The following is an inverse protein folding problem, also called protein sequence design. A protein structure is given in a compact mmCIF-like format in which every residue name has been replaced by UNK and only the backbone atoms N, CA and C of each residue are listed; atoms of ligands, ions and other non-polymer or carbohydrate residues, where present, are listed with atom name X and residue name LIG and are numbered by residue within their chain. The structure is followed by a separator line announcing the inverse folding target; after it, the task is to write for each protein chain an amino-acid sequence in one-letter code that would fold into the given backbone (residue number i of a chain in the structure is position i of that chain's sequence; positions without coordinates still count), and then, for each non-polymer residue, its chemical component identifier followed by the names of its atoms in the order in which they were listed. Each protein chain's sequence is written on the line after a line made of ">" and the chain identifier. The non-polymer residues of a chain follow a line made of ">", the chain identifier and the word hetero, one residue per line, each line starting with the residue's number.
data_IF_631062161017
#
_entry.id   IF_631062161017
#
_cell.length_a   1.000
_cell.length_b   1.000
_cell.length_c   1.000
_cell.angle_alpha   90.00
_cell.angle_beta   90.00
_cell.angle_gamma   90.00
#
_symmetry.space_group_name_H-M   'P 1'
#
loop_
_entity.id
_entity.type
_entity.pdbx_description
1 polymer ?
#
# COMPACT_ATOMS: atom_id res chain seq x y z
N UNK A 1 -7.84 4.59 -24.05
CA UNK A 1 -6.22 4.43 -23.20
C UNK A 1 -5.83 3.67 -22.36
N UNK A 2 -4.72 3.22 -23.55
CA UNK A 2 -3.72 1.97 -22.52
C UNK A 2 -2.93 2.90 -21.80
N UNK A 3 -3.08 2.71 -19.85
CA UNK A 3 -2.21 3.47 -19.31
C UNK A 3 -0.67 2.84 -19.12
N UNK A 4 0.26 3.15 -20.20
CA UNK A 4 1.07 2.45 -20.49
C UNK A 4 2.13 2.89 -18.79
N UNK A 5 2.07 1.94 -17.68
CA UNK A 5 2.80 1.99 -16.37
C UNK A 5 4.38 2.74 -16.99
N UNK A 6 4.69 3.79 -16.00
CA UNK A 6 6.35 3.95 -16.20
C UNK A 6 7.13 3.01 -15.48
N UNK A 7 8.29 2.77 -16.32
CA UNK A 7 9.11 1.76 -15.01
C UNK A 7 9.72 2.24 -13.60
N UNK A 8 9.74 3.00 -13.21
CA UNK A 8 9.46 3.69 -12.12
C UNK A 8 9.72 5.28 -11.50
N UNK A 9 8.97 5.49 -10.43
CA UNK A 9 8.33 6.59 -10.18
C UNK A 9 9.17 7.09 -9.27
N UNK A 10 9.65 8.57 -9.11
CA UNK A 10 9.97 9.50 -7.94
C UNK A 10 9.65 9.24 -6.52
N UNK A 11 10.30 9.57 -5.84
CA UNK A 11 9.45 9.71 -4.07
C UNK A 11 8.68 11.16 -3.96
N UNK A 12 8.72 11.97 -5.40
CA UNK A 12 7.74 13.13 -5.45
C UNK A 12 6.88 12.63 -6.32
N UNK A 13 6.78 12.17 -7.11
CA UNK A 13 5.52 11.31 -7.89
C UNK A 13 4.29 10.49 -7.14
N UNK A 14 5.28 9.79 -6.16
CA UNK A 14 4.61 8.37 -5.41
C UNK A 14 3.89 9.56 -4.37
N UNK A 15 4.73 10.52 -4.16
CA UNK A 15 3.50 11.36 -2.61
C UNK A 15 2.34 12.20 -3.46
N UNK A 16 2.81 12.32 -4.60
CA UNK A 16 1.66 12.72 -5.39
C UNK A 16 0.39 12.31 -5.91
N UNK A 17 1.29 10.63 -6.05
CA UNK A 17 -0.23 9.60 -6.53
C UNK A 17 -1.07 9.05 -5.30
N UNK A 18 -0.27 9.20 -3.88
CA UNK A 18 -0.76 8.36 -2.67
C UNK A 18 -1.33 9.54 -1.89
N UNK A 19 -0.33 10.72 -1.88
CA UNK A 19 -1.25 11.49 -0.94
C UNK A 19 -0.13 11.60 0.27
N UNK A 20 0.94 10.50 0.28
CA UNK A 20 1.77 10.48 1.42
C UNK A 20 2.79 11.70 1.40
N UNK A 21 3.48 12.21 2.31
CA UNK A 21 4.43 13.28 2.23
C UNK A 21 5.88 12.36 2.00
N UNK A 22 6.98 13.26 1.25
CA UNK A 22 8.15 13.16 1.29
C UNK A 22 8.86 11.90 2.64
N UNK A 23 8.27 12.79 3.79
CA UNK A 23 8.98 12.65 5.25
C UNK A 23 8.47 11.21 5.48
N UNK A 24 6.76 11.00 5.50
CA UNK A 24 6.12 9.31 5.49
C UNK A 24 7.47 8.27 4.66
N UNK A 25 7.56 8.55 3.62
CA UNK A 25 8.01 7.31 2.71
C UNK A 25 9.23 7.78 2.98
N UNK A 26 10.18 7.93 3.45
CA UNK A 26 11.67 8.16 4.14
C UNK A 26 11.83 7.54 5.12
N UNK A 27 10.71 7.76 6.14
CA UNK A 27 10.66 7.06 7.45
C UNK A 27 9.92 5.57 7.49
N UNK A 28 9.23 5.22 6.37
CA UNK A 28 9.23 4.00 6.24
C UNK A 28 10.02 2.83 5.57
N UNK A 29 10.75 3.44 4.57
CA UNK A 29 11.97 2.90 3.69
C UNK A 29 12.89 2.95 5.15
N UNK A 30 13.08 3.70 6.14
CA UNK A 30 14.09 4.20 6.97
C UNK A 30 13.62 3.08 8.05
N UNK A 31 12.28 2.48 8.37
CA UNK A 31 11.92 1.65 9.36
C UNK A 31 12.05 0.35 8.56
N UNK A 32 11.96 -0.20 7.60
CA UNK A 32 11.74 -1.32 6.77
C UNK A 32 10.51 -1.50 6.36
N UNK A 33 9.23 -1.01 6.35
CA UNK A 33 8.03 -1.14 6.58
C UNK A 33 7.80 -1.43 4.98
N UNK A 34 8.13 -0.51 4.29
CA UNK A 34 8.45 -0.73 2.56
C UNK A 34 9.87 0.09 2.13
N UNK A 35 10.38 -0.47 1.46
CA UNK A 35 11.63 -0.83 1.03
C UNK A 35 11.21 -0.13 -0.55
N UNK A 36 12.08 0.86 -1.22
CA UNK A 36 12.21 1.21 -3.01
C UNK A 36 12.81 -0.11 -3.32
N UNK A 37 12.23 -0.65 -4.40
CA UNK A 37 12.60 -2.04 -4.93
C UNK A 37 13.64 -1.44 -6.13
N UNK A 38 13.27 -0.06 -6.69
CA UNK A 38 14.57 0.35 -7.74
C UNK A 38 15.43 1.49 -6.96
N UNK A 39 16.98 0.49 -7.34
CA UNK A 39 17.70 1.11 -7.39
C UNK A 39 17.82 2.97 -7.48
N UNK A 40 18.59 4.21 -5.76
CA UNK A 40 17.91 4.99 -6.02
C UNK A 40 19.02 5.57 -7.62
N UNK A 41 18.47 6.74 -8.40
CA UNK A 41 19.06 7.36 -9.04
C UNK A 41 19.94 8.55 -9.66
N UNK A 42 20.74 8.58 -9.63
CA UNK A 42 21.64 10.28 -9.75
C UNK A 42 20.38 11.50 -9.82
N UNK A 43 20.31 12.44 -9.35
CA UNK A 43 19.68 13.54 -10.30
C UNK A 43 20.58 14.69 -10.92
N UNK A 44 19.51 15.05 -12.15
CA UNK A 44 20.62 15.87 -12.80
C UNK A 44 21.55 17.18 -12.64
N UNK A 45 20.98 17.68 -11.47
CA UNK A 45 21.76 18.77 -10.79
C UNK A 45 23.43 18.05 -10.05
N UNK A 46 23.55 16.63 -10.14
CA UNK A 46 24.47 16.17 -9.40
C UNK A 46 24.22 15.88 -7.90
N UNK A 47 25.02 15.24 -7.02
CA UNK A 47 25.46 15.39 -5.41
C UNK A 47 23.81 14.42 -4.78
N UNK A 48 23.36 14.63 -5.14
CA UNK A 48 22.17 13.82 -4.57
C UNK A 48 21.61 12.27 -5.40
N UNK A 49 21.20 10.98 -4.78
CA UNK A 49 20.78 10.38 -5.52
C UNK A 49 18.99 10.33 -5.14
N UNK A 50 18.29 10.19 -5.84
CA UNK A 50 16.77 9.81 -5.70
C UNK A 50 15.93 8.67 -5.77
N UNK A 51 15.42 8.32 -4.72
CA UNK A 51 15.08 6.98 -4.31
C UNK A 51 13.68 6.96 -5.38
N UNK A 52 13.79 5.37 -6.08
CA UNK A 52 12.48 5.07 -7.19
C UNK A 52 11.89 4.09 -7.22
N UNK A 53 10.80 4.54 -7.10
CA UNK A 53 9.43 2.86 -7.10
C UNK A 53 8.91 2.43 -8.08
N UNK A 54 9.24 1.16 -7.94
CA UNK A 54 8.28 -0.07 -9.29
C UNK A 54 6.83 0.37 -9.42
N UNK A 55 5.95 0.20 -10.29
CA UNK A 55 4.47 0.46 -10.30
C UNK A 55 3.81 -0.64 -9.32
N UNK A 56 4.81 -1.54 -8.68
CA UNK A 56 4.59 -2.39 -7.47
C UNK A 56 4.37 -2.11 -6.14
N UNK A 57 5.84 -1.07 -5.98
CA UNK A 57 6.20 -0.46 -4.43
C UNK A 57 4.71 0.87 -5.06
N UNK A 58 4.38 1.61 -5.72
CA UNK A 58 3.37 2.36 -6.23
C UNK A 58 1.79 1.90 -5.60
N UNK A 59 1.68 0.63 -6.24
CA UNK A 59 0.53 0.15 -6.03
C UNK A 59 0.26 -0.10 -3.99
N UNK A 60 1.24 -0.96 -3.32
CA UNK A 60 1.33 -1.19 -1.89
C UNK A 60 1.34 -0.58 -1.49
N UNK A 61 2.34 0.68 -1.31
CA UNK A 61 1.85 2.25 -0.78
C UNK A 61 0.56 3.26 -1.00
N UNK A 62 0.28 3.19 -1.86
CA UNK A 62 -0.98 3.23 -1.91
C UNK A 62 -2.64 2.58 -1.38
N UNK A 63 -2.59 1.51 -1.07
CA UNK A 63 -2.89 0.53 -0.04
C UNK A 63 -2.73 1.09 1.38
N UNK A 64 -0.89 0.97 1.59
CA UNK A 64 -1.07 1.28 2.75
C UNK A 64 -1.41 3.11 2.84
N UNK A 65 -1.11 3.68 2.25
CA UNK A 65 -1.71 5.40 2.50
C UNK A 65 -3.33 4.94 2.58
N UNK A 66 -4.42 4.05 2.26
CA UNK A 66 -5.39 4.17 2.22
C UNK A 66 -5.77 3.50 3.95
N UNK A 67 -5.09 2.59 4.53
CA UNK A 67 -5.13 2.28 5.68
C UNK A 67 -4.62 3.03 6.70
N UNK A 68 -3.79 3.94 6.63
CA UNK A 68 -3.73 4.94 7.54
C UNK A 68 -4.28 6.46 7.33
N UNK A 69 -5.08 6.73 6.21
CA UNK A 69 -5.98 7.95 6.48
C UNK A 69 -7.42 6.87 7.07
N UNK A 70 -7.46 5.39 6.86
CA UNK A 70 -8.52 4.43 7.85
C UNK A 70 -8.32 4.67 9.81
N UNK A 71 -7.50 5.07 9.53
CA UNK A 71 -6.62 5.36 10.93
C UNK A 71 -5.85 4.40 11.51
N UNK A 72 -5.31 3.13 10.85
CA UNK A 72 -4.27 2.55 11.15
C UNK A 72 -2.83 3.26 11.57
N UNK A 73 -1.88 3.13 12.52
CA UNK A 73 -1.19 3.04 13.04
C UNK A 73 -0.15 2.46 12.31
N UNK A 74 1.26 3.07 12.16
CA UNK A 74 1.99 2.36 11.84
C UNK A 74 2.72 1.45 12.49
N UNK A 75 2.32 1.12 13.32
CA UNK A 75 2.59 -0.23 14.36
C UNK A 75 1.60 -1.48 13.72
N UNK A 76 0.28 -0.60 13.15
CA UNK A 76 -0.62 -1.56 13.10
C UNK A 76 -0.33 -2.12 11.84
N UNK A 77 0.05 -1.56 10.84
CA UNK A 77 0.20 -1.62 9.55
C UNK A 77 1.36 -2.67 9.43
N UNK A 78 2.57 -2.26 10.33
CA UNK A 78 3.88 -3.32 10.65
C UNK A 78 3.13 -4.76 10.76
N UNK A 79 2.56 -4.64 11.62
CA UNK A 79 2.14 -5.95 12.47
C UNK A 79 0.86 -7.08 11.07
N UNK A 80 0.57 -6.05 9.97
CA UNK A 80 -0.32 -6.66 9.23
C UNK A 80 0.92 -6.79 8.18
N UNK A 81 1.98 -6.41 7.61
CA UNK A 81 2.60 -7.06 6.81
C UNK A 81 3.48 -7.90 7.21
N UNK A 82 4.18 -7.88 8.54
CA UNK A 82 4.59 -8.91 9.29
C UNK A 82 3.57 -10.45 9.02
N UNK A 83 2.32 -10.62 9.20
CA UNK A 83 1.22 -11.52 9.41
C UNK A 83 1.06 -11.85 8.11
N UNK A 84 1.02 -11.10 6.88
CA UNK A 84 1.57 -11.34 5.45
C UNK A 84 2.44 -12.50 5.15
N UNK A 85 3.74 -11.93 5.95
CA UNK A 85 5.29 -12.69 5.35
C UNK A 85 4.93 -14.19 6.38
N UNK A 86 4.46 -14.14 7.66
CA UNK A 86 4.49 -15.30 8.17
C UNK A 86 3.92 -16.16 8.45
N UNK A 87 2.61 -15.75 8.17
CA UNK A 87 1.59 -16.85 8.21
C UNK A 87 0.85 -17.53 6.63
N UNK A 88 1.21 -16.38 5.94
CA UNK A 88 0.75 -16.36 4.05
C UNK A 88 1.89 -16.57 3.52
N UNK A 89 3.08 -15.88 3.82
CA UNK A 89 4.14 -16.02 2.68
C UNK A 89 4.78 -15.32 1.31
N UNK A 90 3.31 -14.40 1.87
CA UNK A 90 3.23 -13.49 0.32
C UNK A 90 3.60 -12.41 0.69
N UNK A 91 3.65 -11.40 -0.20
CA UNK A 91 3.64 -10.24 -0.14
C UNK A 91 2.15 -8.97 0.21
N UNK A 92 1.79 -8.00 -0.09
CA UNK A 92 1.15 -6.99 0.08
C UNK A 92 0.66 -6.83 -1.14
N UNK A 93 1.52 -6.72 -2.32
CA UNK A 93 0.87 -7.21 -3.54
C UNK A 93 -0.24 -8.01 -4.26
N UNK A 94 0.39 -9.35 -3.65
CA UNK A 94 -0.39 -10.92 -3.88
C UNK A 94 -1.62 -9.87 -3.02
N UNK A 95 -1.65 -9.76 -2.14
CA UNK A 95 -2.78 -9.85 -1.31
C UNK A 95 -3.75 -8.69 -1.72
N UNK A 96 -3.68 -7.26 -2.61
CA UNK A 96 -4.58 -6.67 -2.85
C UNK A 96 -4.77 -6.65 -4.67
N UNK A 97 -4.28 -7.62 -5.06
CA UNK A 97 -4.68 -8.74 -6.45
C UNK A 97 -6.23 -9.38 -6.22
N UNK A 98 -6.66 -9.52 -7.23
CA UNK A 98 -7.83 -9.86 -7.51
C UNK A 98 -8.11 -11.55 -7.61
N UNK A 99 -6.53 -11.93 -8.32
CA UNK A 99 -6.00 -13.42 -8.67
C UNK A 99 -5.61 -14.00 -7.42
N UNK A 100 -5.35 -12.84 -6.37
CA UNK A 100 -4.25 -13.03 -5.08
C UNK A 100 -4.64 -14.54 -3.99
N UNK A 101 -3.67 -15.74 -3.69
CA UNK A 101 -4.29 -16.64 -2.71
C UNK A 101 -4.84 -16.03 -1.50
N UNK A 102 -4.92 -14.51 -0.95
CA UNK A 102 -6.11 -14.27 -0.31
C UNK A 102 -6.35 -13.24 -0.39
N UNK A 103 -7.63 -12.61 -0.09
CA UNK A 103 -8.08 -11.38 -0.42
C UNK A 103 -8.20 -10.52 0.93
N UNK A 104 -7.62 -9.24 0.90
CA UNK A 104 -7.73 -8.27 2.36
C UNK A 104 -8.97 -7.72 2.38
N UNK A 105 -9.68 -7.60 3.47
CA UNK A 105 -11.07 -7.05 3.95
C UNK A 105 -10.79 -5.77 5.40
N UNK A 106 -11.16 -5.34 5.41
CA UNK A 106 -11.15 -4.28 6.67
C UNK A 106 -12.70 -3.92 7.21
N UNK A 107 -12.92 -3.94 8.31
CA UNK A 107 -13.99 -3.47 9.32
C UNK A 107 -13.32 -2.90 10.17
N UNK A 108 -13.81 -1.26 10.49
CA UNK A 108 -13.97 -0.57 11.07
C UNK A 108 -11.57 -0.18 10.95
N UNK A 109 -11.25 -0.40 12.18
CA UNK A 109 -9.77 -0.84 12.45
C UNK A 109 -8.64 -2.44 12.03
N UNK A 110 -10.00 -2.98 12.58
CA UNK A 110 -9.38 -4.19 12.13
C UNK A 110 -9.14 -4.61 10.74
N UNK A 111 -8.25 -5.57 10.03
CA UNK A 111 -8.26 -6.51 8.82
C UNK A 111 -7.90 -7.81 8.97
N UNK A 112 -8.69 -8.36 7.68
CA UNK A 112 -9.00 -9.58 7.90
C UNK A 112 -8.17 -10.07 6.40
N UNK A 113 -7.68 -11.43 6.62
CA UNK A 113 -7.28 -11.91 5.01
C UNK A 113 -8.65 -13.33 5.01
N UNK A 114 -8.81 -13.12 3.87
CA UNK A 114 -9.99 -14.17 3.34
C UNK A 114 -9.07 -14.84 2.33
N UNK A 115 -8.63 -16.42 2.53
CA UNK A 115 -8.45 -17.15 1.55
C UNK A 115 -9.34 -17.54 0.27
N UNK A 116 -8.87 -18.20 -0.60
CA UNK A 116 -9.21 -18.94 -1.30
C UNK A 116 -10.47 -20.08 -1.13
N UNK A 117 -9.96 -20.97 -0.16
CA UNK A 117 -10.87 -21.57 0.86
C UNK A 117 -12.24 -21.13 1.61
N UNK A 118 -12.43 -19.57 1.11
CA UNK A 118 -13.18 -18.79 2.17
C UNK A 118 -12.76 -18.50 3.81
N UNK A 119 -11.64 -19.10 4.57
CA UNK A 119 -11.49 -18.79 6.13
C UNK A 119 -10.85 -17.97 5.69
N UNK A 120 -11.53 -17.20 7.35
CA UNK A 120 -10.95 -16.06 7.40
C UNK A 120 -9.97 -15.98 8.53
N UNK A 121 -9.12 -14.86 8.46
CA UNK A 121 -7.94 -14.84 9.90
C UNK A 121 -7.61 -12.96 10.02
N UNK A 122 -7.82 -12.81 11.53
CA UNK A 122 -7.64 -11.41 11.55
C UNK A 122 -6.01 -11.36 11.88
N UNK A 123 -5.43 -10.11 11.22
CA UNK A 123 -4.38 -10.08 11.39
C UNK A 123 -3.21 -9.25 12.20
N UNK A 124 -4.27 -8.89 13.39
CA UNK A 124 -4.36 -7.92 13.88
C UNK A 124 -3.87 -8.55 15.50
N UNK A 125 -4.74 -9.17 15.72
CA UNK A 125 -4.88 -10.62 17.03
C UNK A 125 -4.78 -11.95 16.88
N UNK A 126 -5.32 -12.33 15.79
CA UNK A 126 -4.86 -14.07 16.00
C UNK A 126 -4.64 -14.44 14.43
N UNK A 127 -3.60 -13.78 13.56
CA UNK A 127 -3.27 -14.47 12.09
C UNK A 127 -2.71 -15.78 11.99
N UNK A 128 -2.61 -16.34 12.75
CA UNK A 128 -2.33 -18.03 12.16
C UNK A 128 -3.68 -18.80 12.68
N UNK A 129 -4.72 -18.17 13.04
CA UNK A 129 -6.32 -19.21 13.53
C UNK A 129 -7.50 -18.67 12.42
N UNK A 130 -7.75 -19.33 12.51
CA UNK A 130 -9.17 -18.84 11.30
C UNK A 130 -10.71 -18.65 12.00
N UNK A 131 -11.04 -17.90 11.48
CA UNK A 131 -12.58 -17.53 12.51
C UNK A 131 -13.61 -17.50 11.86
N UNK A 132 -14.64 -17.98 12.67
CA UNK A 132 -15.83 -18.59 11.78
C UNK A 132 -16.46 -16.74 11.82
N UNK A 133 -16.85 -16.78 10.90
CA UNK A 133 -17.82 -15.30 10.57
C UNK A 133 -19.02 -15.68 10.05
N UNK A 134 -19.79 -14.94 11.01
CA UNK A 134 -21.27 -15.02 11.09
C UNK A 134 -22.14 -13.54 10.28
N UNK A 135 -22.15 -13.58 8.97
CA UNK A 135 -22.57 -12.61 8.49
C UNK A 135 -21.32 -11.83 7.29
N UNK A 136 -21.44 -11.66 5.98
CA UNK A 136 -20.15 -11.51 5.37
C UNK A 136 -20.19 -9.72 5.55
N UNK A 137 -21.27 -8.74 5.30
CA UNK A 137 -21.97 -7.50 4.97
C UNK A 137 -21.49 -6.81 5.51
N UNK A 138 -20.76 -6.85 6.45
CA UNK A 138 -19.82 -4.93 6.77
C UNK A 138 -18.54 -5.41 6.11
N UNK A 139 -17.99 -6.25 5.65
CA UNK A 139 -16.43 -5.98 4.82
C UNK A 139 -16.03 -5.99 3.82
N UNK A 140 -15.20 -4.31 3.68
CA UNK A 140 -14.68 -3.76 2.66
C UNK A 140 -13.59 -4.71 1.99
N UNK A 141 -13.31 -4.59 0.98
CA UNK A 141 -12.23 -5.20 0.35
C UNK A 141 -10.95 -3.97 0.35
N UNK A 142 -9.92 -3.75 0.66
CA UNK A 142 -8.63 -3.41 0.86
C UNK A 142 -8.37 -3.26 -0.90
N UNK A 143 -8.60 -1.91 -1.50
CA UNK A 143 -8.03 -2.02 -2.53
C UNK A 143 -7.00 -0.68 -2.70
N UNK A 144 -5.66 -1.15 -3.24
CA UNK A 144 -5.28 -0.31 -3.66
C UNK A 144 -5.95 0.81 -4.45
N UNK A 145 -6.07 2.16 -4.22
CA UNK A 145 -6.63 3.40 -5.17
C UNK A 145 -5.40 4.51 -5.50
N UNK A 146 -5.32 5.29 -6.21
CA UNK A 146 -4.48 6.27 -6.77
C UNK A 146 -5.49 7.24 -7.14
N UNK A 147 -4.57 8.57 -6.34
CA UNK A 147 -5.26 9.91 -6.46
C UNK A 147 -5.38 10.29 -7.82
N UNK A 148 -6.26 10.41 -8.61
CA UNK A 148 -6.19 11.56 -9.92
C UNK A 148 -6.11 12.63 -9.42
N UNK A 149 -5.07 13.44 -9.42
CA UNK A 149 -5.09 14.86 -9.33
C UNK A 149 -5.50 15.59 -10.00
N UNK A 150 -6.71 16.38 -9.80
CA UNK A 150 -7.61 17.49 -10.15
C UNK A 150 -6.36 18.49 -10.43
N UNK A 151 -5.64 19.00 -11.55
CA UNK A 151 -5.23 20.12 -12.21
C UNK A 151 -6.36 20.95 -11.60
N UNK A 152 -5.81 21.94 -10.66
CA UNK A 152 -6.22 23.29 -10.67
C UNK A 152 -5.47 24.18 -11.63
N UNK A 153 -6.74 25.06 -12.75
CA UNK A 153 -6.30 25.93 -14.05
C UNK A 153 -5.15 26.89 -13.20
N UNK A 154 -3.83 27.29 -14.00
CA UNK A 154 -2.97 27.72 -13.25
C UNK A 154 -3.56 29.17 -13.30
N UNK A 155 -3.94 30.27 -11.99
CA UNK A 155 -4.41 31.33 -12.51
C UNK A 155 -3.43 32.75 -13.35
N UNK A 156 -3.24 32.88 -14.41
CA UNK A 156 -3.30 33.79 -15.73
C UNK A 156 -3.31 34.81 -14.48
N UNK A 157 -2.16 35.49 -14.21
CA UNK A 157 -2.10 37.00 -13.74
C UNK A 157 -2.26 37.48 -15.09
N UNK A 158 -3.38 38.83 -16.02
CA UNK A 158 -2.81 39.78 -16.27
C UNK A 158 -2.47 41.16 -16.05
#
# INVERSE_FOLDING_TARGET
>A
MPTTLKKSYSAREVAALTGLTARQLQWWDARQLLSASVASKPTAAGGFTERRYSPVDLYELSALAELRRRGFTAQRIRKVLTALRQHFGIRLFEALGDDGPITLLVDGLDIYARTDSGAFYNLLQSPGQPLLVLGEDSFKTLRARLRRKRRKPAHRKT
#
